data_IF_689462409312
#
_entry.id   IF_689462409312
#
_cell.length_a   1.000
_cell.length_b   1.000
_cell.length_c   1.000
_cell.angle_alpha   90.00
_cell.angle_beta   90.00
_cell.angle_gamma   90.00
#
_symmetry.space_group_name_H-M   'P 1'
#
loop_
_entity.id
_entity.type
_entity.pdbx_description
1 polymer ?
#
# COMPACT_ATOMS: atom_id res chain seq x y z
N UNK A 1 -28.70 7.65 1.19
CA UNK A 1 -27.98 8.64 1.44
C UNK A 1 -26.64 8.26 1.45
N UNK A 2 -25.75 8.54 -0.01
CA UNK A 2 -24.38 8.37 -0.03
C UNK A 2 -23.71 9.31 0.62
N UNK A 3 -23.29 8.82 1.39
CA UNK A 3 -21.75 10.21 2.04
C UNK A 3 -20.99 10.36 1.07
N UNK A 4 -20.95 11.51 0.64
CA UNK A 4 -19.65 12.01 0.14
C UNK A 4 -18.29 11.22 0.65
N UNK A 5 -17.49 10.79 0.18
CA UNK A 5 -16.07 9.99 0.99
C UNK A 5 -15.28 11.59 1.44
N UNK A 6 -15.03 11.84 2.51
CA UNK A 6 -14.67 13.10 3.07
C UNK A 6 -13.85 13.10 2.02
N UNK A 7 -13.00 14.37 2.46
CA UNK A 7 -12.10 14.93 1.74
C UNK A 7 -10.54 14.34 2.34
N UNK A 8 -10.12 13.09 1.84
CA UNK A 8 -8.86 12.77 2.63
C UNK A 8 -7.75 12.99 2.32
N UNK A 9 -7.75 14.32 1.11
CA UNK A 9 -6.63 14.92 1.03
C UNK A 9 -6.24 15.72 1.77
N UNK A 10 -6.73 16.28 2.82
CA UNK A 10 -6.68 17.51 3.53
C UNK A 10 -6.56 17.19 5.19
N UNK A 11 -5.97 15.70 5.53
CA UNK A 11 -6.26 14.94 6.81
C UNK A 11 -4.51 15.26 7.39
N UNK A 12 -4.64 15.47 8.47
CA UNK A 12 -3.10 15.75 9.18
C UNK A 12 -2.66 14.40 9.14
N UNK A 13 -1.54 13.87 8.97
CA UNK A 13 -0.66 12.82 9.52
C UNK A 13 -0.18 12.84 11.30
N UNK A 14 -0.82 11.50 11.92
CA UNK A 14 -0.85 11.65 12.95
C UNK A 14 -0.20 10.45 13.40
N UNK A 15 0.31 10.14 14.61
CA UNK A 15 0.88 8.47 15.28
C UNK A 15 -0.25 7.06 14.61
N UNK A 16 0.52 6.69 13.95
CA UNK A 16 -0.03 5.37 13.39
C UNK A 16 0.89 3.94 14.12
N UNK A 17 0.16 2.70 13.90
CA UNK A 17 1.03 1.82 14.26
C UNK A 17 2.14 1.12 12.93
N UNK A 18 3.45 0.90 12.97
CA UNK A 18 4.09 0.21 12.23
C UNK A 18 3.37 -1.33 11.89
N UNK A 19 3.88 -1.12 10.22
CA UNK A 19 3.51 -3.02 10.07
C UNK A 19 4.43 -3.55 9.40
N UNK A 20 5.19 -4.44 10.22
CA UNK A 20 5.80 -5.74 9.90
C UNK A 20 5.53 -5.94 8.14
N UNK A 21 6.55 -6.10 7.39
CA UNK A 21 6.86 -6.06 5.92
C UNK A 21 7.75 -6.66 5.62
N UNK A 22 7.98 -7.73 4.70
CA UNK A 22 9.43 -8.51 4.10
C UNK A 22 10.25 -6.60 3.15
N UNK A 23 11.09 -6.54 3.50
CA UNK A 23 11.93 -5.68 2.45
C UNK A 23 12.00 -5.40 1.08
N UNK A 24 11.07 -4.68 0.72
CA UNK A 24 10.84 -4.25 -0.57
C UNK A 24 12.33 -3.90 -1.58
N UNK A 25 12.95 -4.44 -2.22
CA UNK A 25 14.17 -4.49 -2.83
C UNK A 25 13.55 -3.94 -4.55
N UNK A 26 13.57 -3.05 -4.40
CA UNK A 26 13.32 -2.25 -5.78
C UNK A 26 14.04 -0.93 -6.14
N UNK A 27 14.34 -0.51 -7.25
CA UNK A 27 14.92 0.34 -7.67
C UNK A 27 14.14 1.60 -7.79
N UNK A 28 13.79 2.65 -7.35
CA UNK A 28 12.88 3.88 -7.47
C UNK A 28 12.72 4.62 -8.71
N UNK A 29 14.03 4.43 -9.52
CA UNK A 29 14.30 4.55 -10.81
C UNK A 29 13.30 4.28 -11.59
N UNK A 30 12.82 2.86 -11.17
CA UNK A 30 12.31 1.61 -12.70
C UNK A 30 10.92 2.15 -12.26
N UNK A 31 10.34 2.77 -11.55
CA UNK A 31 9.02 3.24 -10.82
C UNK A 31 8.42 4.19 -11.67
N UNK A 32 7.37 4.51 -11.94
CA UNK A 32 6.49 5.46 -12.31
C UNK A 32 6.39 6.35 -11.53
N UNK A 33 5.83 7.80 -11.36
CA UNK A 33 5.30 8.71 -10.12
C UNK A 33 4.81 8.24 -9.17
N UNK A 34 3.61 7.52 -9.83
CA UNK A 34 2.56 7.27 -8.79
C UNK A 34 2.91 5.80 -7.62
N UNK A 35 3.97 4.73 -8.47
CA UNK A 35 4.49 3.97 -7.85
C UNK A 35 5.20 3.75 -7.23
N UNK A 36 6.01 4.97 -7.24
CA UNK A 36 6.91 5.59 -6.05
C UNK A 36 6.64 6.36 -4.96
N UNK A 37 5.51 6.73 -5.23
CA UNK A 37 4.25 7.76 -3.99
C UNK A 37 3.93 6.30 -3.04
N UNK A 38 3.55 5.29 -3.69
CA UNK A 38 3.28 4.12 -3.34
C UNK A 38 4.50 3.39 -2.02
N UNK A 39 5.24 2.92 -3.06
CA UNK A 39 6.62 2.54 -2.62
C UNK A 39 6.80 3.22 -1.06
N UNK A 40 6.70 4.79 -1.40
CA UNK A 40 7.34 5.94 -0.31
C UNK A 40 6.25 5.76 0.65
N UNK A 41 4.94 5.52 0.78
CA UNK A 41 3.66 5.74 1.85
C UNK A 41 4.00 3.78 2.25
N UNK A 42 4.23 3.17 1.76
CA UNK A 42 4.92 1.76 2.17
C UNK A 42 5.55 1.56 3.34
N UNK A 43 6.92 2.40 2.72
CA UNK A 43 7.99 2.16 3.45
C UNK A 43 7.91 2.98 5.08
N UNK A 44 7.03 4.12 4.57
CA UNK A 44 6.69 5.08 5.81
C UNK A 44 5.89 4.00 7.07
N UNK A 45 4.81 3.54 6.40
CA UNK A 45 4.21 2.63 7.21
C UNK A 45 5.17 1.58 7.78
N UNK A 46 5.59 0.78 7.07
CA UNK A 46 6.43 -0.06 7.73
C UNK A 46 8.25 0.26 8.94
N UNK A 47 8.29 1.32 8.29
CA UNK A 47 9.47 2.03 9.52
C UNK A 47 8.56 2.72 11.05
N UNK A 48 7.27 3.32 10.71
CA UNK A 48 6.42 4.17 11.41
C UNK A 48 7.25 5.37 11.52
N UNK A 49 8.14 5.65 10.06
CA UNK A 49 8.71 6.76 10.33
C UNK A 49 8.06 7.95 9.09
N UNK A 50 7.25 8.45 9.45
CA UNK A 50 6.98 10.00 8.52
C UNK A 50 7.94 10.90 7.92
N UNK A 51 8.04 10.65 6.54
CA UNK A 51 8.65 11.78 5.90
C UNK A 51 7.89 13.14 5.19
N UNK A 52 7.99 14.25 5.69
CA UNK A 52 7.12 15.39 5.55
C UNK A 52 7.46 15.91 3.91
N UNK A 53 8.23 15.50 3.52
CA UNK A 53 7.54 15.81 1.97
C UNK A 53 6.63 14.49 1.15
N UNK A 54 5.92 13.66 1.64
CA UNK A 54 5.04 12.77 1.55
C UNK A 54 3.62 13.54 1.81
N UNK A 55 4.10 14.14 2.68
CA UNK A 55 2.48 15.40 3.18
C UNK A 55 1.82 16.45 2.19
N UNK A 56 2.93 16.35 1.25
CA UNK A 56 3.03 17.64 0.30
C UNK A 56 2.14 16.94 -1.12
N UNK A 57 2.57 15.77 -1.04
CA UNK A 57 2.20 15.12 -2.88
C UNK A 57 0.67 14.67 -2.38
N UNK A 58 0.05 15.26 -3.42
CA UNK A 58 -1.85 14.88 -3.59
C UNK A 58 -1.35 13.43 -3.86
N UNK A 59 -2.23 12.62 -3.36
CA UNK A 59 -2.44 11.30 -5.02
C UNK A 59 -3.51 12.11 -5.92
N UNK A 60 -2.77 11.54 -7.15
CA UNK A 60 -3.65 11.59 -8.47
C UNK A 60 -5.57 11.45 -8.44
N UNK A 61 -6.13 11.86 -8.57
CA UNK A 61 -7.68 11.48 -8.75
C UNK A 61 -7.71 10.39 -8.84
N UNK A 62 -8.99 10.05 -8.41
CA UNK A 62 -9.35 8.75 -8.92
C UNK A 62 -10.36 8.64 -10.04
N UNK A 63 -9.36 8.03 -10.51
CA UNK A 63 -9.93 7.62 -12.13
C UNK A 63 -10.76 5.79 -11.90
N UNK A 64 -11.84 5.67 -12.61
CA UNK A 64 -12.59 4.55 -12.17
C UNK A 64 -11.91 3.25 -12.48
N UNK A 65 -10.48 3.40 -12.44
CA UNK A 65 -9.86 1.79 -12.67
C UNK A 65 -8.23 1.68 -12.29
N UNK A 66 -8.20 2.64 -11.52
CA UNK A 66 -6.61 2.90 -11.21
C UNK A 66 -6.48 1.84 -9.19
N UNK A 67 -6.67 0.53 -9.57
CA UNK A 67 -6.61 -0.18 -7.73
C UNK A 67 -5.09 0.69 -7.31
N UNK A 68 -4.32 1.08 -7.98
CA UNK A 68 -2.95 2.07 -7.38
C UNK A 68 -3.49 3.39 -6.80
N UNK A 69 -4.08 4.20 -6.94
CA UNK A 69 -5.15 5.25 -6.37
C UNK A 69 -5.63 4.65 -5.28
N UNK A 70 -6.40 3.87 -5.66
CA UNK A 70 -7.33 3.70 -3.84
C UNK A 70 -6.12 3.22 -3.13
N UNK A 71 -5.18 2.12 -3.57
CA UNK A 71 -4.51 1.42 -2.55
C UNK A 71 -3.83 2.74 -1.58
N UNK A 72 -3.45 3.53 -2.55
CA UNK A 72 -2.34 4.85 -1.75
C UNK A 72 -3.00 5.75 -1.36
N UNK A 73 -4.71 5.95 -1.36
CA UNK A 73 -5.75 6.75 -0.44
C UNK A 73 -6.12 5.90 0.64
N UNK A 74 -6.00 4.62 0.86
CA UNK A 74 -6.55 3.97 1.83
C UNK A 74 -5.32 3.99 2.77
N UNK A 75 -4.43 3.86 2.04
CA UNK A 75 -2.67 3.64 3.19
C UNK A 75 -2.59 5.24 3.41
N UNK A 76 -2.89 5.85 3.24
CA UNK A 76 -2.92 7.69 3.53
C UNK A 76 -3.84 7.79 4.71
N UNK A 77 -5.03 7.59 4.58
CA UNK A 77 -6.16 7.32 5.45
C UNK A 77 -6.14 7.11 6.37
N UNK A 78 -4.71 5.60 6.56
CA UNK A 78 -4.63 4.96 7.84
C UNK A 78 -3.68 5.62 8.29
N UNK A 79 -2.65 6.43 7.91
CA UNK A 79 -1.62 7.20 8.53
C UNK A 79 -2.18 8.23 9.09
N UNK A 80 -3.54 8.88 8.46
CA UNK A 80 -4.50 10.41 9.21
C UNK A 80 -5.41 9.46 10.43
N UNK A 81 -6.22 8.46 10.75
CA UNK A 81 -7.01 8.05 11.40
C UNK A 81 -6.42 7.79 12.65
N UNK A 82 -6.83 8.41 13.73
CA UNK A 82 -6.68 8.27 15.13
C UNK A 82 -7.02 7.12 15.60
N UNK A 83 -8.17 6.40 15.26
CA UNK A 83 -9.03 5.32 15.42
C UNK A 83 -9.39 4.30 14.45
N UNK A 84 -8.65 3.02 14.11
CA UNK A 84 -8.85 2.44 13.39
C UNK A 84 -9.59 1.41 13.60
N UNK A 85 -11.03 1.29 12.63
CA UNK A 85 -11.84 0.16 12.82
C UNK A 85 -11.04 -1.03 12.18
N UNK A 86 -11.58 -2.10 13.12
CA UNK A 86 -10.96 -3.91 12.39
C UNK A 86 -10.88 -3.65 11.00
N UNK A 87 -12.11 -3.46 10.38
CA UNK A 87 -12.06 -3.34 9.26
C UNK A 87 -11.03 -2.63 7.93
N UNK A 88 -11.02 -1.55 8.29
CA UNK A 88 -10.15 -0.74 8.16
C UNK A 88 -8.65 -1.08 8.09
N UNK A 89 -8.20 -1.84 9.52
CA UNK A 89 -6.85 -1.93 9.74
C UNK A 89 -7.01 -3.13 8.38
N UNK A 90 -7.82 -4.11 8.55
CA UNK A 90 -7.90 -5.69 7.88
C UNK A 90 -7.79 -5.65 6.15
N UNK A 91 -8.39 -4.30 5.74
CA UNK A 91 -7.93 -3.63 4.45
C UNK A 91 -6.75 -2.88 4.01
N UNK A 92 -6.43 -2.37 5.13
CA UNK A 92 -4.40 -2.10 5.09
C UNK A 92 -3.57 -2.91 5.07
N UNK A 93 -4.18 -3.77 6.15
CA UNK A 93 -3.18 -5.06 5.86
C UNK A 93 -3.35 -5.99 4.79
N UNK A 94 -4.22 -6.21 3.99
CA UNK A 94 -4.22 -6.71 2.49
C UNK A 94 -3.85 -5.90 1.65
N UNK A 95 -3.88 -4.59 1.61
CA UNK A 95 -3.23 -3.68 0.84
C UNK A 95 -1.80 -3.72 1.10
N UNK A 96 -0.81 -3.89 2.11
CA UNK A 96 0.35 -3.68 2.55
C UNK A 96 0.95 -4.97 2.22
N UNK A 97 0.19 -5.93 2.96
CA UNK A 97 1.15 -7.50 3.03
C UNK A 97 1.00 -8.47 1.84
N UNK A 98 -0.20 -7.93 0.83
CA UNK A 98 -0.58 -8.62 0.11
C UNK A 98 -0.60 -7.95 -1.81
N UNK A 99 -0.98 -7.12 -1.52
CA UNK A 99 -1.38 -5.95 -2.80
C UNK A 99 0.22 -5.36 -3.12
N UNK A 100 0.53 -4.94 -2.72
CA UNK A 100 1.98 -3.82 -2.70
C UNK A 100 2.97 -4.85 -2.66
N UNK A 101 3.39 -5.94 -1.87
CA UNK A 101 4.26 -7.17 -1.65
C UNK A 101 4.39 -7.43 -3.27
N UNK A 102 3.15 -7.87 -3.55
CA UNK A 102 3.15 -8.72 -4.82
C UNK A 102 2.89 -7.49 -6.31
N UNK A 103 2.86 -6.21 -6.10
CA UNK A 103 3.04 -5.24 -7.15
C UNK A 103 4.35 -5.21 -7.30
N UNK A 104 5.13 -4.80 -6.11
CA UNK A 104 6.37 -4.95 -6.18
C UNK A 104 7.24 -5.80 -6.60
N UNK A 105 6.92 -6.94 -6.23
CA UNK A 105 7.51 -8.66 -6.93
C UNK A 105 7.26 -8.56 -8.50
N UNK A 106 6.29 -7.93 -8.94
CA UNK A 106 6.06 -7.95 -10.64
C UNK A 106 6.98 -7.07 -11.40
N UNK A 107 6.97 -5.96 -10.83
CA UNK A 107 7.75 -5.12 -11.19
C UNK A 107 9.07 -4.91 -10.64
N UNK A 108 9.41 -5.96 -10.53
CA UNK A 108 11.22 -6.57 -10.13
C UNK A 108 11.37 -7.38 -11.29
N UNK A 109 10.46 -8.22 -11.15
CA UNK A 109 11.00 -9.10 -12.72
C UNK A 109 10.05 -8.60 -14.21
N UNK A 110 9.78 -7.79 -14.43
CA UNK A 110 8.32 -7.73 -15.55
C UNK A 110 8.64 -8.13 -16.60
N UNK A 111 9.92 -9.41 -16.99
CA UNK A 111 9.74 -10.62 -18.14
C UNK A 111 8.56 -11.57 -17.48
N UNK A 112 8.40 -12.09 -18.66
CA UNK A 112 7.29 -13.35 -18.70
C UNK A 112 8.04 -14.84 -18.52
N UNK A 113 9.50 -14.60 -18.55
CA UNK A 113 9.99 -15.47 -17.78
C UNK A 113 10.36 -16.14 -16.93
N UNK A 114 9.94 -14.78 -15.66
CA UNK A 114 9.31 -15.32 -14.20
C UNK A 114 8.09 -15.16 -14.42
N UNK A 115 7.01 -15.18 -14.77
CA UNK A 115 5.59 -15.69 -14.70
C UNK A 115 5.06 -17.03 -13.89
N UNK A 116 6.06 -17.65 -13.66
CA UNK A 116 5.66 -18.37 -12.61
C UNK A 116 6.23 -18.35 -11.45
N UNK A 117 7.30 -17.33 -10.85
CA UNK A 117 7.71 -16.83 -9.78
C UNK A 117 6.95 -15.54 -9.61
N UNK A 118 6.31 -14.99 -10.28
CA UNK A 118 4.76 -14.08 -10.06
C UNK A 118 3.34 -14.82 -9.36
N UNK A 119 3.17 -15.96 -9.99
CA UNK A 119 2.27 -16.68 -9.55
C UNK A 119 2.33 -17.21 -8.19
N UNK A 120 3.89 -17.62 -7.84
CA UNK A 120 4.21 -18.07 -6.59
C UNK A 120 4.24 -17.41 -5.63
N UNK A 121 4.91 -15.99 -5.81
CA UNK A 121 4.42 -15.01 -4.85
C UNK A 121 3.15 -14.83 -4.42
N UNK A 122 2.79 -14.57 -5.30
CA UNK A 122 1.08 -14.13 -5.20
C UNK A 122 0.00 -15.01 -4.18
N UNK A 123 0.66 -16.59 -4.66
CA UNK A 123 0.08 -17.69 -4.42
C UNK A 123 0.64 -17.86 -2.79
N UNK A 124 1.96 -17.82 -2.50
CA UNK A 124 2.48 -17.41 -1.06
C UNK A 124 2.18 -16.51 -0.33
N UNK A 125 1.63 -15.09 -0.70
CA UNK A 125 1.46 -14.52 -0.04
C UNK A 125 -0.39 -14.37 0.50
N UNK A 126 -0.97 -15.44 -0.46
CA UNK A 126 -2.18 -15.83 -0.17
C UNK A 126 -2.50 -17.01 0.87
N UNK A 127 -1.81 -17.89 0.82
CA UNK A 127 -1.58 -18.77 1.76
C UNK A 127 -0.85 -18.66 2.96
N UNK A 128 0.13 -18.00 3.33
CA UNK A 128 0.25 -17.54 4.77
C UNK A 128 -0.67 -16.36 5.50
N UNK A 129 -1.63 -15.87 4.85
CA UNK A 129 -2.86 -15.33 5.51
C UNK A 129 -3.76 -15.68 5.70
N UNK A 130 -3.45 -17.40 5.46
CA UNK A 130 -4.60 -17.94 5.98
C UNK A 130 -4.08 -18.97 7.41
N UNK A 131 -2.64 -18.84 7.66
CA UNK A 131 -2.14 -19.85 8.62
C UNK A 131 -2.07 -18.60 9.80
N UNK A 132 -1.82 -17.47 10.03
CA UNK A 132 -2.44 -16.36 10.55
C UNK A 132 -3.60 -16.40 11.16
N UNK A 133 -4.89 -17.01 11.17
CA UNK A 133 -6.39 -17.34 11.80
C UNK A 133 -5.83 -18.39 12.25
N UNK A 134 -5.10 -19.16 13.24
CA UNK A 134 -5.33 -20.16 13.77
C UNK A 134 -4.95 -19.59 15.43
#
# INVERSE_FOLDING_TARGET
MSEQPTNCEKLPIINFEAIELDEVHINKTDLSKDEQYLLDIVKTIQTGQWAPDLAVRVPGHLSHSRWLTCAIQDLRLFISLTSLTGELKMLVNYTMKTYASVWFAIKRYPSVKYGYNHRKTAFYNSKYHNELIC
#
